data_IF_452846420148
#
_entry.id   IF_452846420148
#
_cell.length_a   1.000
_cell.length_b   1.000
_cell.length_c   1.000
_cell.angle_alpha   90.00
_cell.angle_beta   90.00
_cell.angle_gamma   90.00
#
_symmetry.space_group_name_H-M   'P 1'
#
loop_
_entity.id
_entity.type
_entity.pdbx_description
1 polymer ?
#
# COMPACT_ATOMS: atom_id res chain seq x y z
N UNK A 1 17.19 11.26 2.75
CA UNK A 1 16.27 10.26 1.03
C UNK A 1 15.54 11.42 0.46
N UNK A 2 15.87 10.94 -0.92
CA UNK A 2 14.44 11.76 -1.91
C UNK A 2 13.06 10.44 -1.50
N UNK A 3 12.30 11.56 -1.52
CA UNK A 3 10.97 10.75 -1.79
C UNK A 3 10.72 9.31 -2.56
N UNK A 4 11.16 9.35 -3.60
CA UNK A 4 11.73 8.17 -4.43
C UNK A 4 12.16 6.82 -3.62
N UNK A 5 13.54 7.17 -3.06
CA UNK A 5 14.08 6.52 -1.99
C UNK A 5 13.06 5.32 -1.17
N UNK A 6 12.30 6.05 -0.54
CA UNK A 6 11.42 5.53 0.46
C UNK A 6 10.57 4.29 0.10
N UNK A 7 9.82 5.14 -0.63
CA UNK A 7 9.10 4.58 -1.99
C UNK A 7 9.34 3.28 -2.27
N UNK A 8 10.86 3.39 -3.30
CA UNK A 8 11.51 2.02 -3.35
C UNK A 8 11.91 0.94 -2.38
N UNK A 9 12.10 1.53 -1.21
CA UNK A 9 11.77 0.88 -0.44
C UNK A 9 10.91 0.17 0.59
N UNK A 10 9.34 1.03 0.61
CA UNK A 10 8.92 0.50 1.17
C UNK A 10 7.75 -0.59 0.07
N UNK A 11 8.23 -0.45 -1.29
CA UNK A 11 7.88 -1.68 -2.51
C UNK A 11 8.75 -2.55 -1.92
N UNK A 12 9.90 -2.61 -1.65
CA UNK A 12 10.92 -3.62 -1.40
C UNK A 12 10.19 -4.77 -0.50
N UNK A 13 10.21 -3.89 0.80
CA UNK A 13 9.67 -4.70 2.08
C UNK A 13 8.22 -5.20 1.35
N UNK A 14 7.20 -4.98 0.59
CA UNK A 14 5.92 -5.09 0.12
C UNK A 14 5.96 -6.51 -0.29
N UNK A 15 7.24 -6.45 -1.13
CA UNK A 15 7.41 -7.81 -1.92
C UNK A 15 7.97 -8.89 -1.35
N UNK A 16 9.12 -8.85 -0.49
CA UNK A 16 9.38 -9.48 0.61
C UNK A 16 8.54 -10.18 1.46
N UNK A 17 7.62 -9.27 1.63
CA UNK A 17 6.15 -9.78 2.81
C UNK A 17 5.57 -10.73 1.99
N UNK A 18 5.27 -10.25 0.63
CA UNK A 18 4.65 -11.25 -0.56
C UNK A 18 5.04 -12.50 -0.66
N UNK A 19 6.58 -12.50 -0.38
CA UNK A 19 7.36 -13.60 -1.20
C UNK A 19 7.48 -14.44 -0.08
N UNK A 20 7.51 -14.25 0.95
CA UNK A 20 7.56 -15.09 2.72
C UNK A 20 6.02 -15.64 2.49
N UNK A 21 4.59 -14.73 2.51
CA UNK A 21 3.45 -15.32 2.24
C UNK A 21 3.19 -16.45 1.62
N UNK A 22 4.04 -16.82 0.29
CA UNK A 22 3.44 -17.64 -0.92
C UNK A 22 4.69 -18.78 -0.35
N UNK A 23 5.67 -18.60 0.40
CA UNK A 23 6.77 -19.82 0.39
C UNK A 23 5.55 -20.91 1.20
N UNK A 24 6.12 -22.46 1.06
CA UNK A 24 5.82 -23.20 2.02
C UNK A 24 5.39 -23.35 3.41
N UNK A 25 4.63 -22.78 3.87
CA UNK A 25 3.96 -22.56 5.55
C UNK A 25 4.50 -21.06 5.97
N UNK A 26 4.35 -20.13 4.64
CA UNK A 26 4.91 -18.96 4.86
C UNK A 26 2.69 -18.16 5.46
N UNK A 27 2.52 -17.39 6.68
CA UNK A 27 2.19 -16.45 6.70
C UNK A 27 1.92 -14.97 6.53
N UNK A 28 0.99 -14.68 5.80
CA UNK A 28 1.26 -13.00 5.42
C UNK A 28 0.40 -12.11 6.74
N UNK A 29 1.54 -11.35 6.94
CA UNK A 29 1.39 -10.54 8.02
C UNK A 29 0.81 -9.06 7.98
N UNK A 30 -0.24 -9.61 8.57
CA UNK A 30 -1.67 -7.82 8.04
C UNK A 30 -0.90 -7.05 8.51
N UNK A 31 -0.50 -7.14 9.62
CA UNK A 31 -0.45 -5.78 10.11
C UNK A 31 0.83 -5.20 9.82
N UNK A 32 1.67 -5.95 9.48
CA UNK A 32 2.90 -5.36 8.85
C UNK A 32 2.44 -4.39 7.00
N UNK A 33 1.82 -5.44 6.35
CA UNK A 33 1.27 -5.02 5.20
C UNK A 33 0.59 -3.52 5.14
N UNK A 34 -0.44 -3.10 6.34
CA UNK A 34 -0.98 -2.38 6.45
C UNK A 34 0.13 -0.90 7.07
N UNK A 35 0.86 -1.33 7.82
CA UNK A 35 1.76 -0.32 7.86
C UNK A 35 2.35 -0.06 6.93
N UNK A 36 3.06 -0.28 5.98
CA UNK A 36 3.73 -0.57 4.83
C UNK A 36 2.79 0.14 3.53
N UNK A 37 1.72 -0.68 3.58
CA UNK A 37 0.53 0.13 2.52
C UNK A 37 -0.03 1.73 2.90
N UNK A 38 -0.12 1.78 4.38
CA UNK A 38 -0.21 3.66 4.86
C UNK A 38 0.79 4.07 4.70
N UNK A 39 2.16 3.74 4.62
CA UNK A 39 3.90 4.85 4.64
C UNK A 39 3.81 4.73 2.57
N UNK A 40 3.25 3.97 2.24
CA UNK A 40 3.26 4.08 0.67
C UNK A 40 2.76 5.13 0.30
N UNK A 41 0.69 5.31 0.51
CA UNK A 41 0.34 6.15 0.47
C UNK A 41 1.04 7.73 0.97
N UNK A 42 1.01 8.03 1.79
CA UNK A 42 1.41 9.20 3.20
C UNK A 42 2.55 10.30 1.58
N UNK A 43 3.65 8.93 1.28
CA UNK A 43 4.64 9.04 0.64
C UNK A 43 4.60 9.64 -1.01
N UNK A 44 3.14 9.39 -1.27
CA UNK A 44 2.71 9.83 -2.42
C UNK A 44 2.99 8.89 -3.66
N UNK A 45 3.29 7.20 -3.70
CA UNK A 45 3.03 6.40 -4.24
C UNK A 45 1.74 6.97 -5.23
N UNK A 46 1.90 7.00 -6.53
CA UNK A 46 0.28 8.23 -6.86
C UNK A 46 -0.54 6.82 -7.54
N UNK A 47 -1.37 6.61 -7.07
CA UNK A 47 -2.29 6.20 -7.66
C UNK A 47 -3.03 6.46 -8.30
N UNK A 48 -2.94 7.23 -9.14
CA UNK A 48 -3.44 8.28 -9.98
C UNK A 48 -2.87 8.90 -10.93
N UNK A 49 -1.67 8.75 -10.98
CA UNK A 49 -0.45 9.28 -11.89
C UNK A 49 -0.65 8.44 -13.66
N UNK A 50 -1.10 9.19 -14.35
CA UNK A 50 -1.76 8.93 -15.74
C UNK A 50 -0.71 7.86 -16.02
N UNK A 51 -1.08 6.41 -16.30
CA UNK A 51 -0.06 5.71 -16.76
C UNK A 51 0.26 4.76 -15.74
N UNK A 52 0.41 4.84 -14.63
CA UNK A 52 0.96 4.21 -13.37
C UNK A 52 0.41 2.89 -13.03
N UNK A 53 0.41 1.45 -13.23
CA UNK A 53 -0.04 0.26 -12.81
C UNK A 53 -0.74 0.18 -11.71
N UNK A 54 -1.50 -0.26 -11.31
CA UNK A 54 -2.29 -0.54 -9.73
C UNK A 54 -0.89 -1.58 -9.19
N UNK A 55 -1.27 -1.53 -7.75
CA UNK A 55 -0.30 -1.93 -6.92
C UNK A 55 0.31 -3.49 -6.94
N UNK A 56 -1.06 -4.14 -6.88
CA UNK A 56 -0.86 -5.76 -6.97
C UNK A 56 -0.24 -5.89 -8.36
N UNK A 57 -0.09 -4.96 -9.70
CA UNK A 57 0.70 -5.41 -10.93
C UNK A 57 2.03 -5.16 -10.90
N UNK A 58 2.03 -4.32 -10.13
CA UNK A 58 3.71 -3.31 -9.72
C UNK A 58 4.40 -4.89 -8.86
N UNK A 59 3.43 -5.32 -7.36
CA UNK A 59 4.22 -6.62 -6.40
C UNK A 59 4.15 -8.04 -7.73
N UNK A 60 3.18 -7.99 -8.36
CA UNK A 60 3.17 -8.97 -9.20
C UNK A 60 4.71 -9.27 -9.97
N UNK A 61 4.78 -8.43 -10.60
CA UNK A 61 5.98 -7.96 -11.55
C UNK A 61 7.70 -8.39 -10.78
N UNK A 62 7.63 -7.80 -9.39
CA UNK A 62 8.75 -7.72 -8.48
C UNK A 62 8.66 -9.66 -7.86
N UNK A 63 7.81 -9.82 -7.76
CA UNK A 63 7.51 -10.93 -6.91
C UNK A 63 7.96 -12.21 -8.28
N UNK A 64 7.86 -11.79 -9.41
CA UNK A 64 7.96 -13.04 -10.00
C UNK A 64 9.80 -12.95 -10.40
N UNK A 65 10.19 -11.66 -10.39
CA UNK A 65 11.88 -11.36 -10.78
C UNK A 65 12.78 -11.53 -9.35
N UNK A 66 12.23 -11.41 -7.76
CA UNK A 66 12.67 -11.30 -6.84
C UNK A 66 12.44 -12.82 -6.56
N UNK A 67 11.88 -13.46 -6.27
CA UNK A 67 11.13 -14.63 -5.75
C UNK A 67 10.15 -16.02 -7.00
N UNK A 68 11.68 -15.85 -7.60
CA UNK A 68 11.37 -17.37 -9.05
C UNK A 68 10.74 -18.70 -8.83
N UNK A 69 11.09 -19.03 -7.47
CA UNK A 69 10.78 -20.07 -7.15
C UNK A 69 9.24 -20.51 -6.86
N UNK A 70 8.69 -19.76 -5.80
CA UNK A 70 7.22 -19.93 -5.51
C UNK A 70 6.19 -19.15 -6.52
N UNK A 71 7.18 -18.34 -7.19
CA UNK A 71 6.25 -17.63 -8.50
C UNK A 71 5.80 -18.66 -9.63
N UNK A 72 6.57 -19.41 -10.17
CA UNK A 72 5.87 -20.55 -11.26
C UNK A 72 4.97 -21.11 -11.12
N UNK A 73 4.76 -21.87 -9.90
CA UNK A 73 3.61 -22.87 -9.54
C UNK A 73 2.36 -21.87 -8.78
N UNK A 74 2.76 -20.69 -8.00
CA UNK A 74 1.51 -20.14 -7.27
C UNK A 74 0.81 -19.02 -7.85
N UNK A 75 0.51 -18.64 -9.18
CA UNK A 75 -0.04 -17.62 -9.62
C UNK A 75 -1.29 -17.20 -8.76
N UNK A 76 -1.97 -18.39 -8.39
CA UNK A 76 -2.94 -18.20 -7.35
C UNK A 76 -3.50 -17.52 -6.38
N UNK A 77 -1.96 -18.08 -5.44
CA UNK A 77 -1.38 -17.46 -4.18
C UNK A 77 -0.95 -15.93 -4.33
N UNK A 78 -0.37 -15.90 -5.76
CA UNK A 78 0.03 -14.40 -5.95
C UNK A 78 -0.75 -13.61 -5.88
N UNK A 79 -2.17 -14.06 -6.75
CA UNK A 79 -3.25 -12.72 -7.15
C UNK A 79 -3.92 -12.87 -5.67
N UNK A 80 -4.00 -13.84 -4.76
CA UNK A 80 -4.66 -13.74 -3.19
C UNK A 80 -3.75 -12.50 -2.47
N UNK A 81 -2.49 -12.97 -2.46
CA UNK A 81 -1.78 -11.65 -1.41
C UNK A 81 -1.03 -10.52 -2.13
N UNK A 82 -1.55 -10.19 -3.09
CA UNK A 82 -1.27 -9.25 -4.15
C UNK A 82 -2.42 -8.24 -3.70
N UNK A 83 -3.66 -9.09 -3.97
CA UNK A 83 -4.95 -8.33 -4.22
C UNK A 83 -5.48 -7.95 -2.64
N UNK A 84 -4.99 -8.60 -1.68
CA UNK A 84 -4.84 -8.17 -0.55
C UNK A 84 -4.18 -6.76 0.10
N UNK A 85 -2.88 -7.13 -0.35
CA UNK A 85 -2.22 -5.60 -0.16
C UNK A 85 -2.47 -4.27 -0.72
N UNK A 86 -3.15 -4.61 -2.07
CA UNK A 86 -4.04 -3.53 -3.24
C UNK A 86 -5.31 -2.81 -2.57
N UNK A 87 -6.16 -3.79 -1.73
CA UNK A 87 -7.02 -3.70 -0.61
C UNK A 87 -6.71 -2.41 0.29
N UNK A 88 -5.89 -3.12 1.65
CA UNK A 88 -5.30 -2.16 2.31
C UNK A 88 -4.67 -0.80 2.05
N UNK A 89 -3.84 -1.04 0.62
CA UNK A 89 -3.23 0.29 0.06
C UNK A 89 -4.67 0.95 -0.34
N UNK A 90 -5.74 0.38 -1.06
CA UNK A 90 -7.17 1.22 -1.21
C UNK A 90 -7.39 2.14 -0.07
N UNK A 91 -7.37 1.40 1.35
CA UNK A 91 -7.97 1.64 2.55
C UNK A 91 -7.23 2.50 2.40
N UNK A 92 -5.99 2.96 3.00
CA UNK A 92 -5.50 4.01 3.76
C UNK A 92 -5.71 5.25 2.59
N UNK A 93 -5.52 4.95 1.26
CA UNK A 93 -4.94 5.86 0.19
C UNK A 93 -6.95 6.72 0.34
N UNK A 94 -7.87 6.36 0.97
CA UNK A 94 -9.29 6.76 0.95
C UNK A 94 -9.22 7.46 2.33
N UNK A 95 -8.31 7.50 3.54
CA UNK A 95 -8.30 8.00 4.65
C UNK A 95 -7.46 9.39 4.51
N UNK A 96 -6.75 9.51 3.38
CA UNK A 96 -5.58 10.69 3.28
C UNK A 96 -6.29 11.73 2.50
N UNK A 97 -7.65 10.91 1.41
CA UNK A 97 -8.09 12.03 0.76
C UNK A 97 -8.87 13.13 1.53
N UNK A 98 -9.83 12.00 2.55
CA UNK A 98 -10.65 12.08 3.81
C UNK A 98 -10.15 13.36 4.82
N UNK A 99 -8.72 13.52 4.41
CA UNK A 99 -8.09 14.89 5.80
C UNK A 99 -9.23 16.18 5.70
N UNK A 100 -10.08 16.16 6.25
CA UNK A 100 -11.00 17.38 6.72
C UNK A 100 -10.36 18.83 7.15
N UNK A 101 -9.77 19.28 5.56
CA UNK A 101 -9.41 20.67 5.98
C UNK A 101 -10.28 21.43 5.27
N UNK A 102 -11.21 21.48 6.00
CA UNK A 102 -12.19 22.26 6.06
C UNK A 102 -12.89 22.34 7.39
N UNK A 103 -11.88 23.52 7.94
CA UNK A 103 -12.38 24.95 8.66
C UNK A 103 -13.94 24.65 9.22
N UNK A 104 -14.32 24.11 10.44
CA UNK A 104 -14.96 24.71 11.72
C UNK A 104 -14.25 25.67 12.91
N UNK A 105 -13.61 26.89 12.21
CA UNK A 105 -13.30 27.89 13.41
C UNK A 105 -14.26 28.93 12.98
N UNK A 106 -15.84 28.52 13.05
CA UNK A 106 -16.13 30.26 13.34
C UNK A 106 -17.77 30.22 13.96
N UNK A 107 -17.89 30.20 15.34
CA UNK A 107 -18.75 30.39 15.57
C UNK A 107 -18.16 30.36 17.15
N UNK A 108 -18.13 31.68 17.32
CA UNK A 108 -18.20 33.05 18.06
C UNK A 108 -18.22 34.01 17.63
N UNK A 109 -19.52 34.65 17.82
CA UNK A 109 -19.61 35.63 18.78
C UNK A 109 -21.15 35.62 18.94
N UNK A 110 -21.54 35.68 20.40
CA UNK A 110 -22.65 37.02 20.57
C UNK A 110 -22.34 36.58 22.25
N UNK A 111 -21.97 37.61 23.01
CA UNK A 111 -22.65 38.07 24.35
C UNK A 111 -24.10 38.21 24.14
N UNK A 112 -25.02 38.10 24.82
CA UNK A 112 -26.43 38.65 25.14
C UNK A 112 -26.53 38.97 26.48
N UNK A 113 -26.59 40.11 26.88
CA UNK A 113 -27.01 41.01 27.88
C UNK A 113 -27.91 40.59 28.92
#
# INVERSE_FOLDING_TARGET
>A
MSPNAEIETTLQHLTELCCDAIKNGGEFNHERAEQLTANLSTNGWSRHSEGQPPLSNVLKDRIRTECPEPAIHRGAAIDGVVGEVQSLYERASRYEDKTPGDTDQAMSPRTMT
#
